data_IF_280752064157
#
_entry.id   IF_280752064157
#
_cell.length_a   1.000
_cell.length_b   1.000
_cell.length_c   1.000
_cell.angle_alpha   90.00
_cell.angle_beta   90.00
_cell.angle_gamma   90.00
#
_symmetry.space_group_name_H-M   'P 1'
#
loop_
_entity.id
_entity.type
_entity.pdbx_description
1 polymer ?
#
# COMPACT_ATOMS: atom_id res chain seq x y z
N UNK A 1 5.08 -11.07 6.24
CA UNK A 1 6.25 -9.85 5.48
C UNK A 1 7.10 -11.36 4.67
N UNK A 2 7.90 -11.62 3.87
CA UNK A 2 8.94 -12.20 2.99
C UNK A 2 9.82 -12.16 3.26
N UNK A 3 10.98 -11.83 4.58
CA UNK A 3 12.02 -11.31 4.75
C UNK A 3 13.01 -12.43 4.82
N UNK A 4 12.84 -13.46 5.16
CA UNK A 4 13.38 -15.08 4.91
C UNK A 4 14.06 -15.13 3.80
N UNK A 5 13.31 -14.54 2.23
CA UNK A 5 13.76 -15.27 1.33
C UNK A 5 15.12 -14.39 1.22
N UNK A 6 15.87 -13.39 1.86
CA UNK A 6 17.40 -13.25 1.61
C UNK A 6 17.54 -13.47 3.07
N UNK A 7 17.19 -13.64 3.84
CA UNK A 7 17.50 -12.85 5.37
C UNK A 7 17.55 -14.72 6.20
N UNK A 8 17.27 -15.74 5.39
CA UNK A 8 17.53 -16.84 6.06
C UNK A 8 16.36 -17.13 7.24
N UNK A 9 16.61 -18.57 7.68
CA UNK A 9 15.43 -18.62 8.69
C UNK A 9 14.27 -19.40 8.04
N UNK A 10 13.19 -19.95 8.96
CA UNK A 10 12.14 -20.25 8.36
C UNK A 10 10.90 -19.14 8.55
N UNK A 11 9.86 -19.72 8.75
CA UNK A 11 8.05 -19.06 9.22
C UNK A 11 8.36 -19.24 10.32
N UNK A 12 8.16 -17.99 11.32
CA UNK A 12 8.00 -18.17 12.70
C UNK A 12 6.56 -19.48 13.06
N UNK A 13 5.76 -18.86 12.04
CA UNK A 13 4.09 -19.30 12.62
C UNK A 13 3.96 -20.21 11.71
N UNK A 14 3.86 -21.79 12.00
CA UNK A 14 3.57 -22.91 11.56
C UNK A 14 3.96 -23.55 10.08
N UNK A 15 5.43 -23.03 10.10
CA UNK A 15 5.75 -22.59 8.42
C UNK A 15 5.36 -22.17 7.12
N UNK A 16 4.18 -21.12 7.62
CA UNK A 16 3.36 -20.41 6.89
C UNK A 16 3.62 -19.03 6.81
N UNK A 17 3.97 -18.16 8.13
CA UNK A 17 3.83 -16.95 8.21
C UNK A 17 4.71 -16.03 9.06
N UNK A 18 5.39 -14.99 9.26
CA UNK A 18 5.95 -14.39 10.38
C UNK A 18 7.73 -14.53 10.47
N UNK A 19 8.53 -13.44 10.84
CA UNK A 19 9.88 -13.23 11.00
C UNK A 19 10.20 -14.53 12.01
N UNK A 20 10.78 -15.10 11.52
CA UNK A 20 11.55 -16.43 12.93
C UNK A 20 12.94 -15.56 13.34
N UNK A 21 13.25 -15.64 14.76
CA UNK A 21 14.59 -15.27 15.29
C UNK A 21 15.61 -15.32 14.53
N UNK A 22 16.28 -15.81 13.86
CA UNK A 22 16.94 -16.62 12.86
C UNK A 22 17.00 -15.25 11.76
N UNK A 23 15.77 -14.91 10.81
CA UNK A 23 15.57 -13.79 9.85
C UNK A 23 15.70 -12.69 10.49
N UNK A 24 15.37 -12.44 12.08
CA UNK A 24 15.87 -11.23 13.27
C UNK A 24 16.71 -11.27 12.96
N UNK A 25 17.90 -12.35 13.50
CA UNK A 25 18.99 -11.80 13.81
C UNK A 25 20.21 -11.57 12.77
N UNK A 26 19.25 -12.07 11.71
CA UNK A 26 20.32 -11.72 10.42
C UNK A 26 20.15 -9.91 9.68
N UNK A 27 18.96 -9.83 9.76
CA UNK A 27 18.48 -8.12 9.97
C UNK A 27 18.92 -7.38 10.63
N UNK A 28 19.43 -7.63 11.66
CA UNK A 28 19.96 -6.70 13.03
C UNK A 28 21.77 -7.23 12.63
N UNK A 29 22.36 -8.36 11.99
CA UNK A 29 23.96 -7.98 12.10
C UNK A 29 23.57 -7.43 10.33
N UNK A 30 22.80 -7.75 9.84
CA UNK A 30 23.01 -6.59 8.35
C UNK A 30 23.16 -5.17 8.73
N UNK A 31 22.17 -4.83 9.45
CA UNK A 31 21.79 -3.31 10.07
C UNK A 31 22.98 -2.99 10.64
N UNK A 32 23.79 -3.65 11.54
CA UNK A 32 24.71 -3.59 12.06
C UNK A 32 26.08 -2.95 11.28
N UNK A 33 25.93 -3.95 10.35
CA UNK A 33 27.68 -3.68 9.37
C UNK A 33 27.14 -2.68 8.54
N UNK A 34 25.75 -2.58 8.12
CA UNK A 34 25.78 -1.25 7.51
C UNK A 34 25.51 -0.16 7.70
N UNK A 35 25.05 0.26 9.29
CA UNK A 35 24.59 1.34 9.84
C UNK A 35 25.64 1.46 10.79
N UNK A 36 26.34 1.12 11.00
CA UNK A 36 27.33 0.89 12.44
C UNK A 36 26.75 0.78 14.01
N UNK A 37 25.54 -0.05 14.05
CA UNK A 37 24.56 -0.28 15.12
C UNK A 37 25.19 -1.23 16.10
N UNK A 38 24.77 -1.70 17.07
CA UNK A 38 24.73 -2.37 18.07
C UNK A 38 23.71 -3.80 18.12
N UNK A 39 22.48 -3.10 17.31
CA UNK A 39 21.05 -3.50 17.70
C UNK A 39 20.97 -5.38 17.94
N UNK A 40 21.88 -5.89 17.00
CA UNK A 40 21.74 -7.40 17.56
C UNK A 40 22.41 -7.66 18.98
N UNK A 41 23.46 -6.97 19.96
CA UNK A 41 23.77 -7.35 20.79
C UNK A 41 22.73 -6.69 21.74
N UNK A 42 22.15 -6.03 21.90
CA UNK A 42 21.40 -5.54 22.19
C UNK A 42 19.68 -6.41 22.34
N UNK A 43 19.46 -6.96 21.27
CA UNK A 43 18.77 -7.75 21.38
C UNK A 43 18.93 -8.94 21.85
N UNK A 44 19.95 -9.25 21.97
CA UNK A 44 20.10 -10.41 22.94
C UNK A 44 20.57 -10.94 24.14
N UNK A 45 20.79 -9.61 24.52
CA UNK A 45 20.42 -8.94 25.72
C UNK A 45 19.12 -8.31 26.58
N UNK A 46 17.73 -8.75 25.48
CA UNK A 46 16.76 -8.75 26.66
C UNK A 46 16.05 -7.50 25.59
N UNK A 47 16.79 -6.34 25.16
CA UNK A 47 16.73 -5.16 24.58
C UNK A 47 16.55 -4.54 23.52
N UNK A 48 15.51 -5.29 22.65
CA UNK A 48 15.37 -5.24 21.49
C UNK A 48 14.98 -3.65 21.39
N UNK A 49 15.35 -2.84 19.80
CA UNK A 49 15.02 -1.73 19.91
C UNK A 49 13.87 -1.55 18.91
N UNK A 50 12.63 -0.31 19.18
CA UNK A 50 11.48 -0.41 18.22
C UNK A 50 12.31 0.76 16.81
N UNK A 51 12.34 -0.37 15.55
CA UNK A 51 12.77 0.30 14.40
C UNK A 51 12.32 1.66 14.44
N UNK A 52 11.04 2.35 14.45
CA UNK A 52 10.43 3.47 14.30
C UNK A 52 11.16 4.64 15.33
N UNK A 53 11.47 4.21 16.64
CA UNK A 53 12.67 4.98 17.71
C UNK A 53 13.70 6.21 17.31
N UNK A 54 13.96 5.23 15.91
CA UNK A 54 15.42 5.76 14.78
C UNK A 54 14.74 6.58 13.46
N UNK A 55 13.79 5.21 13.21
CA UNK A 55 13.10 5.38 11.73
C UNK A 55 11.62 6.00 12.16
N UNK A 56 11.04 6.87 12.56
CA UNK A 56 10.07 7.69 12.45
C UNK A 56 10.24 9.38 11.99
N UNK A 57 9.65 10.27 12.41
CA UNK A 57 9.19 11.69 12.06
C UNK A 57 10.26 12.48 11.88
N UNK A 58 10.53 13.62 11.82
CA UNK A 58 11.28 14.66 11.03
C UNK A 58 12.49 14.77 11.34
N UNK A 59 12.73 14.77 13.14
CA UNK A 59 13.89 15.12 13.85
C UNK A 59 15.27 14.27 13.98
N UNK A 60 14.93 13.19 13.34
CA UNK A 60 16.18 12.54 13.46
C UNK A 60 16.64 12.42 11.89
N UNK A 61 17.99 12.97 11.89
CA UNK A 61 18.56 12.80 10.23
C UNK A 61 18.22 11.25 9.53
N UNK A 62 17.77 10.39 9.91
CA UNK A 62 17.57 8.79 9.59
C UNK A 62 16.48 9.21 8.48
N UNK A 63 16.61 8.46 7.30
CA UNK A 63 15.39 7.95 6.64
C UNK A 63 14.19 7.45 7.70
N UNK A 64 12.92 8.46 7.63
CA UNK A 64 11.90 7.19 7.88
C UNK A 64 12.19 5.70 6.98
N UNK A 65 11.19 5.12 7.70
CA UNK A 65 10.87 3.49 7.73
C UNK A 65 10.77 3.09 6.37
N UNK A 66 9.86 3.53 6.02
CA UNK A 66 9.61 2.95 4.51
C UNK A 66 10.59 3.75 3.34
N UNK A 67 10.78 5.02 3.58
CA UNK A 67 12.10 5.28 2.66
C UNK A 67 13.47 4.21 2.54
N UNK A 68 13.89 3.92 4.36
CA UNK A 68 14.72 3.22 4.63
C UNK A 68 15.07 2.05 4.06
N UNK A 69 13.82 1.21 4.15
CA UNK A 69 13.68 -0.25 3.88
C UNK A 69 13.49 -0.50 1.78
N UNK A 70 12.59 0.17 1.78
CA UNK A 70 12.32 0.25 -0.17
C UNK A 70 13.50 0.73 -0.62
N UNK A 71 14.27 2.06 -0.16
CA UNK A 71 15.34 2.66 -1.07
C UNK A 71 16.91 1.83 -1.30
N UNK A 72 16.66 1.45 0.33
CA UNK A 72 17.81 -0.29 0.25
C UNK A 72 17.18 -1.01 -0.73
N UNK A 73 16.80 -1.73 -1.10
CA UNK A 73 15.91 -3.05 -1.45
C UNK A 73 15.98 -3.04 -2.71
N UNK A 74 15.51 -1.53 -3.14
CA UNK A 74 15.39 -1.21 -4.37
C UNK A 74 16.29 -1.66 -5.44
N UNK A 75 17.93 -1.53 -4.62
CA UNK A 75 19.19 -1.23 -5.59
C UNK A 75 19.28 -2.92 -5.85
N UNK A 76 18.66 -3.87 -5.37
CA UNK A 76 19.01 -5.71 -5.68
C UNK A 76 17.71 -5.83 -6.06
N UNK A 77 16.31 -5.08 -6.45
CA UNK A 77 14.94 -5.56 -6.72
C UNK A 77 14.57 -5.13 -8.18
N UNK A 78 15.68 -4.51 -8.99
CA UNK A 78 14.78 -3.79 -10.10
C UNK A 78 14.59 -4.95 -11.31
N UNK A 79 14.07 -4.09 -12.17
CA UNK A 79 13.37 -5.12 -13.18
C UNK A 79 12.66 -6.33 -12.94
N UNK A 80 11.79 -6.47 -11.30
CA UNK A 80 11.01 -7.22 -11.28
C UNK A 80 9.22 -7.22 -11.46
N UNK A 81 9.01 -5.88 -11.81
CA UNK A 81 7.78 -5.26 -11.69
C UNK A 81 7.10 -5.85 -10.15
N UNK A 82 5.95 -6.00 -10.49
CA UNK A 82 4.88 -6.61 -8.77
C UNK A 82 5.39 -7.82 -8.12
N UNK A 83 6.83 -8.29 -8.67
CA UNK A 83 7.21 -9.73 -8.15
C UNK A 83 8.17 -8.79 -7.12
N UNK A 84 8.85 -7.87 -7.10
CA UNK A 84 9.90 -6.68 -6.17
C UNK A 84 8.70 -6.74 -4.54
N UNK A 85 7.42 -6.06 -5.39
CA UNK A 85 6.61 -6.21 -3.95
C UNK A 85 6.03 -7.62 -3.34
N UNK A 86 5.54 -8.57 -3.97
CA UNK A 86 5.92 -9.82 -3.30
C UNK A 86 6.73 -10.27 -2.73
N UNK A 87 8.32 -10.06 -2.74
CA UNK A 87 9.08 -10.80 -2.10
C UNK A 87 9.38 -10.19 -0.56
N UNK A 88 8.54 -8.85 -0.23
CA UNK A 88 8.67 -8.81 1.06
C UNK A 88 6.70 -8.57 2.14
N UNK A 89 6.06 -8.07 1.05
CA UNK A 89 4.52 -8.43 0.83
C UNK A 89 3.92 -9.28 1.05
N UNK A 90 2.76 -9.99 1.48
CA UNK A 90 1.71 -10.93 1.58
C UNK A 90 1.24 -10.76 0.19
N UNK A 91 1.48 -10.76 -1.12
CA UNK A 91 0.76 -10.32 -2.45
C UNK A 91 1.36 -11.34 -3.24
N UNK A 92 2.73 -12.50 -2.97
CA UNK A 92 3.19 -13.22 -4.07
C UNK A 92 2.22 -14.50 -4.44
N UNK A 93 2.10 -15.13 -4.79
CA UNK A 93 0.81 -16.31 -5.31
C UNK A 93 1.17 -17.00 -4.21
N UNK A 94 2.60 -17.44 -3.12
CA UNK A 94 2.90 -18.38 -1.99
C UNK A 94 2.31 -17.18 -1.01
N UNK A 95 2.42 -15.90 -0.53
CA UNK A 95 2.18 -15.39 0.27
C UNK A 95 0.58 -16.05 1.05
N UNK A 96 1.06 -16.13 2.06
CA UNK A 96 -0.24 -17.27 2.71
C UNK A 96 -1.65 -15.95 2.80
N UNK A 97 -1.49 -14.45 3.63
CA UNK A 97 -2.60 -13.85 3.33
C UNK A 97 -3.05 -12.89 2.43
N UNK A 98 -2.61 -13.44 1.54
CA UNK A 98 -3.13 -12.34 0.09
C UNK A 98 -3.62 -11.27 0.30
N UNK A 99 -2.72 -9.60 0.67
CA UNK A 99 -2.87 -8.66 1.47
C UNK A 99 -3.68 -7.52 -0.65
N UNK A 100 -3.82 -8.01 -1.68
CA UNK A 100 -4.47 -7.76 -2.21
C UNK A 100 -5.33 -8.88 -2.83
N UNK A 101 -6.51 -7.76 -2.89
CA UNK A 101 -7.71 -9.22 -2.83
C UNK A 101 -9.36 -8.31 -3.24
N UNK A 102 -9.24 -7.02 -3.72
CA UNK A 102 -9.95 -6.46 -3.95
C UNK A 102 -10.80 -6.66 -5.37
N UNK A 103 -11.97 -5.82 -5.79
CA UNK A 103 -12.12 -6.31 -7.30
C UNK A 103 -11.06 -5.62 -8.53
N UNK A 104 -10.13 -4.60 -8.26
CA UNK A 104 -9.10 -4.62 -8.56
C UNK A 104 -8.15 -5.39 -9.26
N UNK A 105 -8.08 -6.19 -8.06
CA UNK A 105 -7.29 -7.45 -8.46
C UNK A 105 -7.67 -8.29 -9.58
N UNK A 106 -9.18 -8.35 -9.63
CA UNK A 106 -9.96 -9.41 -10.21
C UNK A 106 -9.93 -9.19 -11.89
N UNK A 107 -9.39 -7.73 -12.22
CA UNK A 107 -9.28 -7.10 -13.22
C UNK A 107 -7.73 -6.57 -13.91
N UNK A 108 -7.17 -7.98 -12.91
CA UNK A 108 -5.40 -8.30 -13.75
C UNK A 108 -4.34 -6.89 -12.88
N UNK A 109 -5.47 -6.05 -12.16
CA UNK A 109 -4.33 -4.83 -11.79
C UNK A 109 -3.26 -5.13 -11.00
N UNK A 110 -1.81 -4.82 -10.38
CA UNK A 110 -1.44 -5.35 -9.15
C UNK A 110 -0.94 -3.57 -8.98
N UNK A 111 0.31 -4.08 -7.87
CA UNK A 111 1.10 -3.18 -6.97
C UNK A 111 1.31 -1.71 -7.61
N UNK A 112 1.78 -2.52 -8.69
CA UNK A 112 2.72 -0.99 -9.79
C UNK A 112 1.73 0.00 -10.44
N UNK A 113 0.37 -0.53 -10.48
CA UNK A 113 -0.28 -0.56 -11.34
C UNK A 113 -0.87 1.13 -10.56
N UNK A 114 -0.85 1.14 -9.27
CA UNK A 114 -0.77 2.61 -8.14
C UNK A 114 0.38 3.25 -7.51
N UNK A 115 1.06 2.05 -7.06
CA UNK A 115 2.23 2.72 -6.76
C UNK A 115 3.77 3.01 -7.50
N UNK A 116 3.42 2.76 -8.60
CA UNK A 116 4.96 2.67 -9.77
C UNK A 116 5.69 1.37 -9.48
N UNK A 117 6.48 1.09 -10.14
CA UNK A 117 7.32 0.11 -10.30
C UNK A 117 8.63 0.65 -8.78
N UNK A 118 9.27 -0.80 -8.22
CA UNK A 118 10.10 -0.53 -7.16
C UNK A 118 10.88 0.55 -7.01
N UNK A 119 11.45 0.84 -8.23
CA UNK A 119 12.10 1.93 -8.42
C UNK A 119 12.00 2.96 -8.14
N UNK A 120 10.69 3.51 -8.78
CA UNK A 120 10.14 4.52 -8.75
C UNK A 120 9.53 4.87 -7.54
N UNK A 121 8.71 3.56 -7.01
CA UNK A 121 8.46 4.00 -5.73
C UNK A 121 9.43 3.97 -4.04
N UNK A 122 10.65 3.46 -4.91
CA UNK A 122 11.79 3.85 -3.67
C UNK A 122 12.27 5.46 -3.97
N UNK A 123 12.33 5.67 -5.23
CA UNK A 123 12.84 7.32 -5.70
C UNK A 123 11.71 8.20 -5.29
N UNK A 124 10.83 8.00 -5.28
CA UNK A 124 9.67 9.21 -4.92
C UNK A 124 9.54 9.35 -2.92
N UNK A 125 9.96 8.34 -2.42
CA UNK A 125 10.14 8.58 -1.02
C UNK A 125 11.62 9.17 -0.97
N UNK A 126 12.64 8.72 -1.64
CA UNK A 126 14.08 9.17 -1.63
C UNK A 126 13.99 10.17 -1.89
N UNK A 127 13.01 11.18 -3.02
CA UNK A 127 13.63 12.31 -3.50
C UNK A 127 12.59 13.61 -2.30
N UNK A 128 11.70 12.66 -1.87
CA UNK A 128 11.16 13.70 -0.25
C UNK A 128 11.95 13.83 0.85
N UNK A 129 12.67 12.83 1.61
CA UNK A 129 13.92 12.47 2.07
C UNK A 129 14.94 13.59 2.10
N UNK A 130 15.27 13.69 0.85
CA UNK A 130 16.68 14.11 0.37
C UNK A 130 16.16 15.76 0.43
N UNK A 131 15.01 15.99 -0.61
CA UNK A 131 14.29 17.40 0.06
C UNK A 131 14.58 18.26 1.13
N UNK A 132 14.16 16.74 2.46
CA UNK A 132 14.28 17.05 3.96
C UNK A 132 15.61 17.22 4.16
N UNK A 133 16.58 16.62 3.59
CA UNK A 133 17.74 17.01 4.37
C UNK A 133 18.49 15.80 5.17
N UNK A 134 17.62 14.62 4.75
CA UNK A 134 17.74 13.20 5.55
C UNK A 134 19.04 12.55 5.07
N UNK A 135 19.92 12.37 5.64
CA UNK A 135 21.05 11.45 5.44
C UNK A 135 20.78 10.08 4.49
N UNK A 136 21.80 9.70 4.08
CA UNK A 136 22.09 8.33 3.36
C UNK A 136 20.68 8.20 2.06
N UNK A 137 19.62 9.49 1.78
CA UNK A 137 18.71 9.52 0.91
C UNK A 137 19.66 9.38 -0.76
N UNK A 138 20.40 10.03 -0.43
CA UNK A 138 21.08 10.46 -2.06
C UNK A 138 22.31 9.16 -2.10
N UNK A 139 22.84 8.71 -1.07
CA UNK A 139 23.53 7.43 -1.58
C UNK A 139 22.77 6.47 -2.41
N UNK A 140 21.51 6.07 -1.40
CA UNK A 140 20.28 5.42 -1.88
C UNK A 140 20.19 5.24 -3.09
N UNK A 141 20.12 6.65 -3.49
CA UNK A 141 19.62 6.77 -5.31
C UNK A 141 20.47 6.73 -6.03
N UNK A 142 22.01 6.38 -6.27
CA UNK A 142 23.18 6.66 -6.54
C UNK A 142 22.97 5.31 -7.95
N UNK A 143 21.94 4.45 -7.50
CA UNK A 143 22.22 3.48 -8.55
C UNK A 143 20.73 3.30 -9.00
N UNK A 144 20.07 3.48 -8.33
CA UNK A 144 18.52 3.75 -9.35
C UNK A 144 18.37 4.43 -10.53
N UNK A 145 17.77 4.03 -11.17
CA UNK A 145 16.35 5.18 -12.40
C UNK A 145 15.69 4.47 -12.46
N UNK A 146 15.17 5.45 -12.61
CA UNK A 146 13.49 5.76 -12.98
C UNK A 146 12.82 4.96 -13.87
N UNK A 147 11.41 4.20 -13.67
CA UNK A 147 11.37 3.12 -14.88
C UNK A 147 9.71 3.80 -15.95
N UNK A 148 9.15 4.27 -14.80
CA UNK A 148 8.06 5.42 -15.17
C UNK A 148 8.11 6.53 -15.92
N UNK A 149 9.28 7.34 -15.43
CA UNK A 149 9.33 8.94 -16.11
C UNK A 149 10.83 8.74 -16.47
N UNK A 150 11.43 9.68 -17.34
CA UNK A 150 12.45 10.23 -18.14
C UNK A 150 13.90 10.28 -17.37
N UNK A 151 13.03 11.02 -15.92
CA UNK A 151 14.89 11.24 -15.46
C UNK A 151 14.21 11.47 -13.73
N UNK A 152 15.60 11.55 -13.09
CA UNK A 152 15.32 10.95 -11.83
C UNK A 152 14.57 13.00 -11.52
N UNK A 153 14.76 13.89 -11.74
CA UNK A 153 14.46 15.34 -11.89
C UNK A 153 12.38 15.19 -12.07
N UNK A 154 11.95 14.01 -12.93
CA UNK A 154 10.85 14.11 -12.89
C UNK A 154 10.19 13.38 -12.11
N UNK A 155 10.72 12.51 -11.09
CA UNK A 155 10.11 11.93 -10.01
C UNK A 155 9.59 13.16 -9.08
N UNK A 156 8.04 12.79 -8.87
CA UNK A 156 7.47 13.17 -7.90
C UNK A 156 7.79 12.84 -6.36
N UNK A 157 7.69 13.52 -5.82
CA UNK A 157 8.31 13.39 -4.00
C UNK A 157 7.07 13.24 -3.27
N UNK A 158 7.19 11.86 -2.85
CA UNK A 158 6.01 11.78 -1.85
C UNK A 158 6.44 11.57 -0.44
N UNK A 159 5.81 11.69 0.69
CA UNK A 159 5.83 12.00 2.10
C UNK A 159 5.20 10.38 2.63
N UNK A 160 5.72 8.98 2.94
CA UNK A 160 5.13 8.06 3.65
C UNK A 160 4.12 8.17 4.49
N UNK A 161 2.88 7.71 4.51
CA UNK A 161 1.39 8.18 5.17
C UNK A 161 0.75 9.69 4.79
N UNK A 162 1.46 10.38 3.65
CA UNK A 162 1.03 11.69 3.71
C UNK A 162 0.27 11.51 2.31
N UNK A 163 1.26 11.32 1.54
CA UNK A 163 1.23 10.99 -0.30
C UNK A 163 0.88 9.43 -0.48
N UNK A 164 -0.33 9.38 -0.95
CA UNK A 164 -0.44 7.73 -1.29
C UNK A 164 -1.21 8.15 -3.07
N UNK A 165 -1.48 6.82 -3.47
CA UNK A 165 -1.89 6.84 -4.46
C UNK A 165 -3.34 7.77 -5.04
N UNK A 166 -3.98 7.94 -5.62
CA UNK A 166 -5.46 9.07 -5.68
C UNK A 166 -6.23 7.51 -6.42
N UNK A 167 -7.13 7.28 -6.22
CA UNK A 167 -8.39 6.52 -7.02
C UNK A 167 -9.29 7.19 -8.01
N UNK A 168 -9.32 8.89 -7.98
CA UNK A 168 -9.33 9.63 -8.74
C UNK A 168 -8.50 10.04 -9.77
N UNK A 169 -7.56 9.62 -10.04
CA UNK A 169 -6.45 9.36 -10.96
C UNK A 169 -7.03 8.67 -11.98
N UNK A 170 -7.67 7.21 -11.51
CA UNK A 170 -8.49 6.60 -13.07
C UNK A 170 -9.98 7.23 -12.54
N UNK A 171 -10.50 7.29 -11.97
CA UNK A 171 -11.91 7.70 -11.23
C UNK A 171 -12.08 9.29 -11.46
N UNK A 172 -11.62 9.60 -12.48
CA UNK A 172 -11.94 11.56 -12.45
C UNK A 172 -13.16 11.59 -12.00
N UNK A 173 -13.44 12.20 -11.55
CA UNK A 173 -14.84 13.26 -10.96
C UNK A 173 -15.68 11.90 -10.80
N UNK A 174 -15.04 10.79 -10.46
CA UNK A 174 -16.30 10.00 -9.52
C UNK A 174 -16.59 8.56 -10.82
N UNK A 175 -16.00 8.72 -11.71
CA UNK A 175 -16.48 8.05 -13.38
C UNK A 175 -15.98 7.02 -13.26
N UNK A 176 -16.65 5.71 -14.59
CA UNK A 176 -15.92 4.82 -14.49
C UNK A 176 -14.55 5.03 -15.21
N UNK A 177 -13.90 4.75 -15.08
CA UNK A 177 -12.00 4.81 -15.93
C UNK A 177 -12.33 4.65 -17.60
N UNK A 178 -11.65 5.35 -18.18
CA UNK A 178 -11.22 4.80 -19.48
C UNK A 178 -9.98 4.03 -20.02
N UNK A 179 -9.72 3.89 -18.93
CA UNK A 179 -8.16 2.67 -18.92
C UNK A 179 -8.36 2.49 -17.53
N UNK A 180 -7.83 1.04 -17.95
CA UNK A 180 -7.11 0.36 -16.48
C UNK A 180 -5.39 0.77 -16.35
N UNK A 181 -4.94 2.12 -17.20
CA UNK A 181 -3.49 2.74 -16.61
C UNK A 181 -3.45 4.20 -16.01
N UNK A 182 -2.87 4.73 -15.32
CA UNK A 182 -2.87 5.53 -15.21
C UNK A 182 -1.26 6.83 -15.05
N UNK A 183 -1.22 7.84 -15.14
CA UNK A 183 -0.22 8.32 -15.15
C UNK A 183 0.61 8.48 -13.77
N UNK A 184 1.95 7.40 -13.81
CA UNK A 184 2.54 7.79 -12.28
C UNK A 184 2.95 9.14 -12.07
N UNK A 185 3.28 9.24 -10.72
CA UNK A 185 3.74 10.41 -10.03
C UNK A 185 2.39 11.21 -9.91
N UNK A 186 1.75 10.65 -9.72
CA UNK A 186 0.44 11.05 -9.10
C UNK A 186 -0.37 10.94 -7.43
N UNK A 187 -0.24 11.88 -6.50
CA UNK A 187 -0.43 11.53 -4.83
C UNK A 187 -1.20 12.31 -5.06
N UNK A 188 -2.19 11.92 -3.32
CA UNK A 188 -3.23 12.75 -2.63
C UNK A 188 -1.84 13.49 -2.04
N UNK A 189 -2.54 15.25 -2.14
CA UNK A 189 -1.48 16.14 -1.09
C UNK A 189 -1.32 16.04 0.28
N UNK A 190 -2.34 15.22 0.67
CA UNK A 190 -2.40 15.78 2.43
C UNK A 190 -3.17 14.47 2.93
N UNK A 191 -2.39 14.02 4.32
CA UNK A 191 -3.32 13.00 4.76
C UNK A 191 -4.77 13.09 4.70
N UNK A 192 -5.50 13.59 5.09
CA UNK A 192 -6.92 13.89 4.63
C UNK A 192 -7.54 13.42 3.19
N UNK A 193 -6.88 13.33 2.52
CA UNK A 193 -6.99 13.07 1.28
C UNK A 193 -6.22 11.50 0.58
N UNK A 194 -6.19 10.39 1.97
CA UNK A 194 -5.70 9.84 1.64
C UNK A 194 -7.34 8.83 1.62
N UNK A 195 -7.49 7.70 0.53
CA UNK A 195 -8.52 7.20 0.73
C UNK A 195 -9.35 6.78 1.79
N UNK A 196 -8.57 6.28 3.08
CA UNK A 196 -9.14 5.88 3.94
C UNK A 196 -9.56 6.53 5.39
N UNK A 197 -9.43 7.90 4.72
CA UNK A 197 -9.69 9.07 5.36
C UNK A 197 -10.61 10.35 4.53
N UNK A 198 -10.14 10.27 3.38
CA UNK A 198 -11.45 10.71 2.51
C UNK A 198 -12.65 10.60 2.30
N UNK A 199 -13.50 11.98 2.76
CA UNK A 199 -14.76 11.39 2.64
C UNK A 199 -15.29 11.78 1.36
N UNK A 200 -16.95 11.83 0.79
CA UNK A 200 -17.79 12.00 -0.30
C UNK A 200 -17.72 13.34 0.29
N UNK A 201 -18.97 14.13 -0.67
CA UNK A 201 -19.13 15.57 -0.26
C UNK A 201 -20.35 15.52 0.84
N UNK A 202 -21.12 14.51 1.15
CA UNK A 202 -21.47 14.37 2.25
C UNK A 202 -21.53 14.18 3.55
N UNK A 203 -19.91 13.61 3.77
CA UNK A 203 -19.14 13.25 4.86
C UNK A 203 -18.59 11.89 5.14
N UNK A 204 -19.56 11.08 4.12
CA UNK A 204 -19.05 9.90 4.42
C UNK A 204 -17.93 9.30 3.80
N UNK A 205 -16.65 8.57 4.38
CA UNK A 205 -15.69 7.73 4.14
C UNK A 205 -15.72 7.19 3.04
N UNK A 206 -14.91 7.42 2.19
CA UNK A 206 -15.10 6.58 1.08
C UNK A 206 -14.76 5.08 1.29
N UNK A 207 -14.03 4.53 2.25
CA UNK A 207 -13.81 3.16 2.87
C UNK A 207 -15.21 2.65 3.73
N UNK A 208 -15.95 3.56 4.01
CA UNK A 208 -16.97 2.91 4.66
C UNK A 208 -18.14 2.32 3.58
N UNK A 209 -18.42 2.80 2.32
CA UNK A 209 -18.78 1.95 1.38
C UNK A 209 -18.09 1.05 0.58
N UNK A 210 -17.19 1.29 0.24
CA UNK A 210 -16.22 0.62 -0.85
C UNK A 210 -15.38 -0.20 -0.04
N UNK A 211 -15.24 -0.54 1.20
CA UNK A 211 -14.08 -1.25 1.99
C UNK A 211 -12.73 -0.68 1.92
N UNK A 212 -11.92 -1.56 1.95
CA UNK A 212 -10.34 -1.23 2.79
C UNK A 212 -9.59 -1.18 1.17
N UNK A 213 -8.33 -0.13 1.60
CA UNK A 213 -7.70 0.30 -0.02
C UNK A 213 -7.86 -0.86 -0.87
N UNK A 214 -6.80 -1.99 -0.66
CA UNK A 214 -6.69 -3.19 -1.25
C UNK A 214 -7.93 -4.49 -0.80
N UNK A 215 -8.76 -4.21 -0.69
CA UNK A 215 -9.62 -4.97 -0.38
C UNK A 215 -11.41 -4.02 -0.39
N UNK A 216 -10.96 -3.44 -1.72
CA UNK A 216 -12.52 -3.42 -1.83
C UNK A 216 -13.73 -3.80 -2.81
N UNK A 217 -14.33 -3.51 -2.43
CA UNK A 217 -15.82 -4.51 -2.79
C UNK A 217 -16.26 -4.53 -4.38
N UNK A 218 -16.53 -5.91 -4.85
CA UNK A 218 -16.31 -6.94 -4.14
C UNK A 218 -14.82 -7.17 -4.28
N UNK A 219 -14.77 -7.58 -2.69
CA UNK A 219 -13.61 -8.51 -2.18
C UNK A 219 -13.12 -10.22 -2.21
N UNK A 220 -12.03 -10.59 -2.93
CA UNK A 220 -12.20 -12.17 -2.32
C UNK A 220 -11.25 -12.93 -1.25
N UNK A 221 -11.95 -13.57 -0.47
CA UNK A 221 -10.59 -13.91 0.53
C UNK A 221 -10.39 -15.61 0.62
N UNK A 222 -9.31 -16.06 0.62
CA UNK A 222 -9.25 -17.09 0.41
C UNK A 222 -9.34 -18.21 1.67
N UNK A 223 -9.73 -17.33 2.97
CA UNK A 223 -10.20 -17.88 4.45
C UNK A 223 -11.81 -17.91 4.32
N UNK A 224 -12.49 -18.04 3.12
CA UNK A 224 -13.64 -17.70 2.92
C UNK A 224 -14.77 -17.44 3.25
N UNK A 225 -15.84 -17.17 3.36
CA UNK A 225 -17.38 -16.47 4.00
C UNK A 225 -17.37 -14.87 4.08
N UNK A 226 -16.97 -14.46 2.94
CA UNK A 226 -17.04 -13.24 2.76
C UNK A 226 -16.43 -12.10 3.49
N UNK A 227 -15.53 -12.48 4.05
CA UNK A 227 -14.81 -11.92 5.59
C UNK A 227 -14.18 -10.35 5.25
N UNK A 228 -14.08 -9.80 4.02
CA UNK A 228 -13.95 -8.54 3.88
C UNK A 228 -15.28 -8.03 3.17
N UNK A 229 -16.21 -8.69 2.83
CA UNK A 229 -17.84 -8.20 2.55
C UNK A 229 -18.92 -8.37 3.56
N UNK A 230 -18.21 -8.53 4.57
CA UNK A 230 -18.77 -8.85 5.84
C UNK A 230 -20.15 -7.44 5.81
N UNK A 231 -19.68 -6.23 5.45
CA UNK A 231 -20.50 -5.07 6.15
C UNK A 231 -21.46 -5.46 4.86
N UNK A 232 -21.09 -5.17 3.28
CA UNK A 232 -22.34 -5.44 2.71
C UNK A 232 -23.10 -6.26 2.51
N UNK A 233 -22.26 -7.56 3.09
CA UNK A 233 -23.34 -8.93 3.31
C UNK A 233 -24.25 -8.58 4.17
N UNK A 234 -23.88 -7.83 5.78
CA UNK A 234 -24.83 -7.91 6.49
C UNK A 234 -26.19 -6.40 6.57
N UNK A 235 -25.73 -5.83 5.82
CA UNK A 235 -26.82 -4.31 5.73
C UNK A 235 -27.45 -4.46 4.20
N UNK A 236 -26.56 -4.94 2.81
CA UNK A 236 -27.78 -5.51 1.67
C UNK A 236 -28.00 -6.66 1.13
N UNK A 237 -27.78 -8.16 1.92
CA UNK A 237 -27.27 -8.75 0.81
C UNK A 237 -26.50 -9.57 -0.22
N UNK A 238 -26.06 -8.37 -0.11
CA UNK A 238 -24.62 -8.41 -1.81
C UNK A 238 -23.74 -7.75 -1.24
N UNK A 239 -22.26 -7.96 -1.95
CA UNK A 239 -20.96 -7.94 -1.84
C UNK A 239 -20.73 -6.58 -2.41
N UNK A 240 -21.23 -5.99 -3.21
CA UNK A 240 -20.97 -4.62 -3.96
C UNK A 240 -20.47 -3.32 -3.05
N UNK A 241 -20.64 -2.49 -3.29
CA UNK A 241 -20.20 -1.35 -2.59
C UNK A 241 -21.29 -1.14 -1.71
N UNK A 242 -21.79 -0.41 -0.81
CA UNK A 242 -22.72 -0.04 0.12
C UNK A 242 -23.61 1.07 -0.64
N UNK A 243 -25.46 0.74 -0.98
CA UNK A 243 -25.64 1.18 -1.20
C UNK A 243 -25.81 1.27 -3.30
N UNK A 244 -25.23 0.15 -3.82
CA UNK A 244 -24.94 -0.15 -5.19
C UNK A 244 -26.36 -0.58 -5.54
N UNK A 245 -26.47 -0.70 -6.88
CA UNK A 245 -27.65 -0.88 -7.28
C UNK A 245 -28.83 -0.18 -7.09
N UNK A 246 -28.64 0.81 -6.90
CA UNK A 246 -29.81 1.89 -6.11
C UNK A 246 -30.64 1.61 -5.02
N UNK A 247 -29.65 0.60 -3.99
CA UNK A 247 -29.77 0.14 -2.86
C UNK A 247 -30.00 1.59 -1.96
N UNK A 248 -30.43 2.80 -2.15
CA UNK A 248 -29.69 3.94 -1.00
C UNK A 248 -30.50 3.43 0.51
N UNK A 249 -31.85 3.03 0.56
CA UNK A 249 -32.69 2.93 1.55
C UNK A 249 -31.78 1.73 2.57
N UNK A 250 -30.88 1.10 2.22
CA UNK A 250 -29.85 0.50 3.14
C UNK A 250 -29.48 1.54 4.21
N UNK A 251 -29.35 2.84 4.08
CA UNK A 251 -28.73 4.07 5.01
C UNK A 251 -29.88 4.99 5.29
N UNK A 252 -30.71 5.43 4.39
CA UNK A 252 -31.83 6.26 4.55
C UNK A 252 -32.78 5.87 5.20
N UNK A 253 -32.91 4.69 4.79
CA UNK A 253 -34.24 3.91 5.56
C UNK A 253 -35.61 3.86 4.61
N UNK A 254 -35.61 5.05 3.50
CA UNK A 254 -36.86 5.42 2.75
C UNK A 254 -36.10 5.64 1.49
N UNK A 255 -36.45 4.88 0.18
CA UNK A 255 -36.23 5.11 -1.63
C UNK A 255 -35.65 6.69 -1.37
N UNK A 256 -34.61 6.86 -2.09
CA UNK A 256 -33.79 7.84 -3.19
C UNK A 256 -34.24 8.26 -3.74
N UNK A 257 -34.27 9.57 -4.94
CA UNK A 257 -34.62 9.03 -6.29
C UNK A 257 -33.35 9.90 -6.97
N UNK A 258 -32.69 10.89 -6.31
CA UNK A 258 -31.45 11.72 -6.47
C UNK A 258 -30.46 11.56 -5.54
N UNK A 259 -28.77 11.67 -5.51
CA UNK A 259 -27.70 11.42 -5.27
C UNK A 259 -27.05 12.58 -4.62
N UNK A 260 -26.84 12.31 -3.56
CA UNK A 260 -25.74 13.20 -2.65
C UNK A 260 -24.37 13.21 -2.27
N UNK A 261 -23.81 11.66 -2.54
CA UNK A 261 -22.64 11.23 -2.60
C UNK A 261 -21.51 11.94 -3.17
N UNK A 262 -21.64 11.12 -4.72
CA UNK A 262 -20.97 11.64 -5.76
C UNK A 262 -21.69 11.44 -7.37
N UNK A 263 -21.54 12.04 -8.14
CA UNK A 263 -21.68 11.44 -9.42
C UNK A 263 -21.81 9.94 -9.48
N UNK A 264 -22.33 9.31 -10.38
CA UNK A 264 -22.48 7.93 -10.57
C UNK A 264 -22.97 6.64 -9.62
N UNK A 265 -23.32 7.37 -8.44
CA UNK A 265 -23.39 6.24 -7.11
C UNK A 265 -24.64 5.72 -7.63
N UNK A 266 -25.55 6.00 -8.29
CA UNK A 266 -26.79 5.75 -8.35
C UNK A 266 -26.97 4.58 -9.74
N UNK A 267 -25.22 4.45 -10.05
CA UNK A 267 -25.26 3.40 -11.24
C UNK A 267 -25.57 2.09 -10.98
N UNK A 268 -25.47 0.96 -11.80
CA UNK A 268 -25.87 -0.54 -11.67
C UNK A 268 -24.57 -0.84 -11.39
N UNK A 269 -24.20 -1.79 -10.61
CA UNK A 269 -23.21 -2.47 -10.67
C UNK A 269 -22.15 -3.30 -11.47
N UNK A 270 -21.46 -3.22 -12.29
CA UNK A 270 -21.14 -3.94 -13.41
C UNK A 270 -20.14 -5.11 -13.60
N UNK A 271 -19.56 -4.91 -12.56
CA UNK A 271 -18.28 -6.05 -12.11
C UNK A 271 -19.25 -7.37 -11.21
N UNK A 272 -20.55 -7.34 -11.67
CA UNK A 272 -21.04 -8.80 -10.64
C UNK A 272 -20.20 -10.30 -10.56
N UNK A 273 -20.37 -10.71 -8.90
CA UNK A 273 -19.26 -12.20 -9.30
C UNK A 273 -21.10 -12.91 -9.11
#
# INVERSE_FOLDING_TARGET
MGCKSCHGGEWRVKDLAGISDETANDILTVHDRMSKTKLLEAAQKGQPQDCLECHSKSEHLNLNLSAAIHGFHANYLTDRDAESCGACHPSSPEGFTKDFRGIHKEIELDCTSCHGKMEDHALSLLVAEKAAGKNGAESLMKHLSPRAVESLADIAPRQTRVNMPDCLNCHAEFNAPETDTHEFNQWTPTEDQRYHRRTDDAGILCAACHGAPHAVYPATNIFGNDRDNIRPMQHQENPYPIGANKNCKVCHTTDMEDEIHHPNSLNMFRNAR
#
